data_IF_702717540882
#
_entry.id   IF_702717540882
#
_cell.length_a   1.000
_cell.length_b   1.000
_cell.length_c   1.000
_cell.angle_alpha   90.00
_cell.angle_beta   90.00
_cell.angle_gamma   90.00
#
_symmetry.space_group_name_H-M   'P 1'
#
loop_
_entity.id
_entity.type
_entity.pdbx_description
1 polymer ?
#
# COMPACT_ATOMS: atom_id res chain seq x y z
N UNK A 1 -4.17 5.62 -18.58
CA UNK A 1 -4.02 4.29 -17.75
C UNK A 1 -4.89 4.04 -16.77
N UNK A 2 -5.87 3.09 -16.87
CA UNK A 2 -6.82 2.82 -15.69
C UNK A 2 -6.24 2.34 -13.94
N UNK A 3 -6.81 2.59 -13.17
CA UNK A 3 -6.26 2.34 -12.37
C UNK A 3 -6.94 0.94 -11.47
N UNK A 4 -6.06 0.00 -12.46
CA UNK A 4 -6.75 -1.03 -13.14
C UNK A 4 -6.25 -2.51 -11.89
N UNK A 5 -5.42 -2.61 -11.17
CA UNK A 5 -5.03 -3.21 -10.29
C UNK A 5 -5.55 -3.78 -8.96
N UNK A 6 -5.47 -2.39 -8.09
CA UNK A 6 -6.15 -2.34 -6.83
C UNK A 6 -8.01 -2.76 -6.75
N UNK A 7 -8.80 -2.89 -7.88
CA UNK A 7 -9.70 -2.96 -7.95
C UNK A 7 -10.14 -4.42 -8.75
N UNK A 8 -8.59 -5.45 -9.06
CA UNK A 8 -8.68 -6.28 -9.22
C UNK A 8 -8.94 -7.48 -8.50
N UNK A 9 -9.53 -8.24 -7.55
CA UNK A 9 -9.92 -9.00 -6.64
C UNK A 9 -8.90 -10.63 -7.43
N UNK A 10 -9.11 -10.88 -8.82
CA UNK A 10 -8.40 -12.02 -8.70
C UNK A 10 -6.63 -12.15 -8.95
N UNK A 11 -6.53 -10.77 -9.11
CA UNK A 11 -4.90 -10.50 -9.14
C UNK A 11 -4.17 -10.57 -7.54
N UNK A 12 -4.99 -9.70 -7.00
CA UNK A 12 -4.70 -9.83 -5.52
C UNK A 12 -5.13 -11.44 -4.96
N UNK A 13 -6.00 -12.51 -4.93
CA UNK A 13 -6.14 -13.69 -4.68
C UNK A 13 -4.95 -14.36 -5.23
N UNK A 14 -4.20 -13.90 -6.48
CA UNK A 14 -3.06 -14.82 -6.98
C UNK A 14 -1.97 -14.25 -6.27
N UNK A 15 -1.27 -12.93 -6.01
CA UNK A 15 -0.76 -12.57 -5.08
C UNK A 15 -0.22 -12.91 -3.70
N UNK A 16 -1.48 -13.26 -2.96
CA UNK A 16 -1.55 -13.63 -1.89
C UNK A 16 -1.55 -15.20 -1.58
N UNK A 17 -1.75 -16.10 -2.94
CA UNK A 17 -1.34 -17.25 -3.33
C UNK A 17 -0.40 -17.72 -2.96
N UNK A 18 0.89 -16.98 -3.47
CA UNK A 18 2.43 -17.07 -3.66
C UNK A 18 2.43 -17.57 -2.61
N UNK A 19 3.66 -19.05 -2.21
CA UNK A 19 4.19 -18.75 -1.16
C UNK A 19 5.42 -17.81 -0.91
N UNK A 20 5.49 -18.05 0.35
CA UNK A 20 6.33 -16.87 1.08
C UNK A 20 7.41 -16.28 1.14
N UNK A 21 7.43 -14.77 -0.23
CA UNK A 21 8.62 -13.98 -0.54
C UNK A 21 7.99 -13.47 -1.22
N UNK A 22 6.71 -12.74 -0.80
CA UNK A 22 6.69 -11.11 -1.43
C UNK A 22 7.45 -10.27 -1.44
N UNK A 23 8.15 -10.29 0.00
CA UNK A 23 8.86 -9.39 0.45
C UNK A 23 10.62 -9.56 0.43
N UNK A 24 11.13 -9.53 -0.92
CA UNK A 24 12.92 -9.81 -0.50
C UNK A 24 13.31 -9.21 0.79
N UNK A 25 13.68 -9.78 1.50
CA UNK A 25 14.02 -9.88 2.62
C UNK A 25 15.68 -9.06 2.65
N UNK A 26 16.86 -9.23 1.56
CA UNK A 26 17.97 -8.94 1.25
C UNK A 26 17.73 -7.27 0.51
N UNK A 27 16.84 -7.13 -0.06
CA UNK A 27 16.46 -5.66 -0.15
C UNK A 27 16.45 -4.63 0.88
N UNK A 28 17.56 -3.47 0.87
CA UNK A 28 17.74 -2.55 1.68
C UNK A 28 17.01 -1.01 1.00
N UNK A 29 16.73 -0.39 1.72
CA UNK A 29 16.27 0.90 1.59
C UNK A 29 17.28 2.04 2.01
N UNK A 30 18.34 2.98 1.30
CA UNK A 30 18.90 3.95 1.68
C UNK A 30 18.12 5.13 1.43
N UNK A 31 18.22 6.06 2.94
CA UNK A 31 17.59 6.93 2.79
C UNK A 31 16.17 6.92 3.60
N UNK A 32 15.16 8.04 3.38
CA UNK A 32 13.94 8.07 4.19
C UNK A 32 12.79 7.89 3.08
N UNK A 33 12.10 6.61 3.03
CA UNK A 33 10.76 6.49 2.59
C UNK A 33 9.77 7.16 3.14
N UNK A 34 9.81 7.24 4.42
CA UNK A 34 8.58 7.79 5.18
C UNK A 34 8.16 6.55 5.40
N UNK A 35 7.92 5.40 5.50
CA UNK A 35 7.13 4.22 5.98
C UNK A 35 7.25 4.14 7.97
N UNK A 36 8.55 4.27 8.12
CA UNK A 36 8.82 3.97 9.44
C UNK A 36 8.12 5.47 9.90
N UNK A 37 7.93 6.48 9.60
CA UNK A 37 7.61 8.11 10.19
C UNK A 37 6.40 8.06 10.14
N UNK A 38 5.74 7.37 9.21
CA UNK A 38 4.72 7.05 9.02
C UNK A 38 3.92 6.18 9.71
N UNK A 39 4.40 5.29 9.72
CA UNK A 39 4.17 3.49 10.64
C UNK A 39 4.05 4.26 12.33
N UNK A 40 5.01 4.71 12.82
CA UNK A 40 4.89 5.29 13.98
C UNK A 40 3.85 7.01 14.55
N UNK A 41 3.45 7.30 13.59
CA UNK A 41 2.19 8.39 13.14
C UNK A 41 1.14 7.99 13.76
N UNK A 42 0.98 6.67 12.91
CA UNK A 42 -0.07 6.00 12.22
C UNK A 42 -0.69 5.09 13.62
N UNK A 43 0.43 4.26 14.30
CA UNK A 43 0.10 3.98 15.54
C UNK A 43 0.01 4.44 16.76
N UNK A 44 0.44 5.82 17.09
CA UNK A 44 0.12 6.92 17.79
C UNK A 44 -1.27 7.13 17.66
N UNK A 45 -1.51 7.91 16.28
CA UNK A 45 -3.26 7.84 16.39
C UNK A 45 -4.10 6.63 16.13
N UNK A 46 -3.93 5.98 16.73
CA UNK A 46 -4.62 4.22 16.69
C UNK A 46 -4.97 5.00 18.87
N UNK A 47 -3.88 5.48 19.23
CA UNK A 47 -4.66 5.42 20.83
C UNK A 47 -6.30 5.55 21.06
N UNK A 48 -6.36 4.28 21.62
CA UNK A 48 -8.10 4.91 22.20
C UNK A 48 -9.54 4.78 21.21
N UNK A 49 -8.90 4.27 19.94
CA UNK A 49 -9.77 5.06 19.21
C UNK A 49 -10.40 3.66 18.26
N UNK A 50 -11.80 3.97 17.46
CA UNK A 50 -12.04 2.86 16.75
C UNK A 50 -11.44 2.86 14.94
N UNK A 51 -10.95 2.28 14.77
CA UNK A 51 -10.18 2.17 13.82
C UNK A 51 -10.82 0.82 12.34
N UNK A 52 -10.17 1.86 11.70
CA UNK A 52 -10.87 0.93 10.37
C UNK A 52 -9.28 0.99 9.33
N UNK A 53 -8.83 -0.92 9.19
CA UNK A 53 -7.89 -0.86 8.67
C UNK A 53 -8.33 -1.56 6.89
N UNK A 54 -8.26 -0.36 5.91
CA UNK A 54 -8.41 -0.80 4.49
C UNK A 54 -7.44 -1.27 3.61
N UNK A 55 -7.84 -2.67 3.22
CA UNK A 55 -6.47 -3.54 2.41
C UNK A 55 -5.47 -4.06 3.50
N UNK A 56 -6.29 -5.01 4.54
CA UNK A 56 -5.21 -4.97 5.96
C UNK A 56 -4.11 -6.33 5.14
N UNK A 57 -4.44 -6.72 3.83
CA UNK A 57 -3.66 -8.02 3.99
C UNK A 57 -4.01 -9.30 4.70
N UNK A 58 -2.91 -9.39 5.34
CA UNK A 58 -2.12 -10.81 6.26
C UNK A 58 -2.51 -9.80 7.64
N UNK A 59 -2.60 -9.07 7.66
CA UNK A 59 -3.37 -8.30 9.01
C UNK A 59 -1.75 -7.92 10.19
N UNK A 60 -0.82 -8.40 9.93
CA UNK A 60 0.38 -8.37 10.57
C UNK A 60 0.29 -7.09 11.80
N UNK A 61 0.23 -5.64 10.27
CA UNK A 61 0.59 -4.10 10.92
C UNK A 61 -0.96 -3.93 11.50
N UNK A 62 -2.39 -4.63 11.46
CA UNK A 62 -3.39 -4.49 12.09
C UNK A 62 -3.29 -4.76 13.63
N UNK A 63 -2.77 -6.10 13.34
CA UNK A 63 -2.64 -6.92 14.77
C UNK A 63 -1.64 -5.66 15.73
N UNK A 64 -0.90 -4.81 15.22
CA UNK A 64 -0.07 -4.23 15.84
C UNK A 64 -0.75 -2.25 15.90
N UNK A 65 -2.07 -2.09 15.34
CA UNK A 65 -2.68 -1.12 15.99
C UNK A 65 -3.55 -1.66 17.10
N UNK A 66 -4.05 -2.89 17.05
CA UNK A 66 -4.72 -3.13 18.18
C UNK A 66 -4.19 -3.31 19.33
N UNK A 67 -2.71 -3.23 19.78
CA UNK A 67 -2.41 -2.58 20.81
C UNK A 67 -2.15 -1.59 21.74
N UNK A 68 -2.98 -0.51 20.93
CA UNK A 68 -3.53 1.02 21.46
C UNK A 68 -4.38 1.28 21.38
N UNK A 69 -5.25 0.71 20.11
CA UNK A 69 -6.75 1.04 19.90
C UNK A 69 -8.04 0.58 20.72
N UNK A 70 -8.79 1.09 20.92
CA UNK A 70 -10.20 0.52 21.56
C UNK A 70 -10.58 -0.20 20.96
N UNK A 71 -10.76 -0.42 19.78
CA UNK A 71 -11.22 -1.59 18.51
C UNK A 71 -10.50 -1.04 17.22
N UNK A 72 -10.48 -2.46 15.91
CA UNK A 72 -9.92 -2.68 15.30
C UNK A 72 -10.76 -3.20 14.52
N UNK A 73 -10.93 -3.03 13.54
CA UNK A 73 -11.43 -3.67 12.02
C UNK A 73 -10.99 -3.72 10.90
N UNK A 74 -9.80 -4.66 10.55
CA UNK A 74 -9.51 -5.09 9.27
C UNK A 74 -9.99 -5.31 8.28
N UNK A 75 -10.22 -4.56 7.13
CA UNK A 75 -10.71 -5.08 5.69
C UNK A 75 -9.79 -5.17 4.48
N UNK A 76 -10.27 -6.49 3.63
CA UNK A 76 -9.44 -6.90 2.67
C UNK A 76 -10.98 -7.50 1.62
N UNK A 77 -10.59 -7.01 0.50
CA UNK A 77 -11.55 -8.12 -0.43
C UNK A 77 -10.74 -9.46 -0.94
N UNK A 78 -9.62 -9.72 -0.78
CA UNK A 78 -9.16 -11.22 -1.00
C UNK A 78 -9.56 -11.79 -0.09
N UNK A 79 -9.95 -13.07 0.26
CA UNK A 79 -10.71 -14.05 1.05
C UNK A 79 -9.46 -15.01 1.48
N UNK A 80 -8.52 -14.49 0.37
CA UNK A 80 -6.82 -15.08 1.05
C UNK A 80 -6.26 -14.60 1.94
N UNK A 81 -6.08 -13.18 1.60
CA UNK A 81 -5.83 -12.46 3.11
C UNK A 81 -6.35 -12.35 4.21
N UNK A 82 -7.93 -11.95 4.01
CA UNK A 82 -8.09 -12.38 5.25
C UNK A 82 -8.19 -13.94 6.20
N UNK A 83 -8.31 -14.70 5.31
CA UNK A 83 -8.23 -15.83 5.69
C UNK A 83 -6.71 -15.94 6.57
N UNK A 84 -5.15 -15.70 5.96
CA UNK A 84 -4.05 -15.65 6.50
C UNK A 84 -4.26 -14.32 7.58
N UNK A 85 -4.93 -13.07 7.71
CA UNK A 85 -5.05 -12.18 9.05
C UNK A 85 -6.16 -12.96 10.14
N UNK A 86 -6.70 -13.86 10.07
CA UNK A 86 -7.67 -14.31 10.87
C UNK A 86 -6.54 -15.47 11.73
N UNK A 87 -5.74 -16.11 10.68
CA UNK A 87 -5.01 -17.13 11.25
C UNK A 87 -3.41 -16.32 12.41
N UNK A 88 -3.09 -15.33 12.08
CA UNK A 88 -2.50 -14.47 12.54
C UNK A 88 -3.11 -13.86 13.96
N UNK A 89 -4.01 -13.34 13.77
CA UNK A 89 -4.86 -13.16 14.81
C UNK A 89 -5.12 -14.09 15.90
N UNK A 90 -5.24 -15.61 15.73
CA UNK A 90 -5.35 -16.33 16.60
C UNK A 90 -4.36 -16.51 17.45
N UNK A 91 -3.26 -16.35 16.82
CA UNK A 91 -1.42 -16.72 17.38
C UNK A 91 -1.42 -14.77 18.37
N UNK A 92 -2.30 -13.86 17.77
CA UNK A 92 -1.86 -13.34 18.81
C UNK A 92 -2.55 -12.67 20.07
N UNK A 93 -3.41 -13.62 20.63
CA UNK A 93 -4.39 -13.36 21.57
C UNK A 93 -5.46 -12.18 21.59
N UNK A 94 -5.33 -11.20 20.51
CA UNK A 94 -5.65 -9.82 20.70
C UNK A 94 -7.17 -10.45 20.99
N UNK A 95 -8.07 -9.31 21.51
CA UNK A 95 -9.45 -9.56 21.64
C UNK A 95 -10.57 -8.33 20.78
N UNK A 96 -9.80 -7.16 20.66
CA UNK A 96 -10.19 -6.20 20.20
C UNK A 96 -10.15 -5.84 18.86
N UNK A 97 -10.01 -6.50 17.98
CA UNK A 97 -9.59 -6.65 16.46
C UNK A 97 -10.32 -7.79 16.10
N UNK A 98 -11.03 -7.43 14.84
CA UNK A 98 -11.77 -8.78 13.81
C UNK A 98 -11.21 -8.62 12.58
N UNK A 99 -11.50 -9.35 11.37
CA UNK A 99 -10.96 -9.16 10.14
C UNK A 99 -12.36 -9.67 9.51
N UNK A 100 -12.62 -9.07 8.54
CA UNK A 100 -13.87 -8.86 7.57
C UNK A 100 -13.24 -8.86 5.88
N UNK A 101 -14.14 -9.26 5.16
CA UNK A 101 -13.95 -9.13 3.41
C UNK A 101 -14.88 -7.78 3.53
N UNK A 102 -13.87 -7.14 2.81
CA UNK A 102 -14.18 -5.66 2.49
C UNK A 102 -13.90 -5.24 1.47
N UNK A 103 -14.82 -4.32 0.65
CA UNK A 103 -14.27 -3.52 -0.45
C UNK A 103 -14.41 -2.26 -0.31
N UNK A 104 -13.50 -1.33 -0.38
CA UNK A 104 -13.17 -0.03 -0.23
C UNK A 104 -14.18 0.84 -0.62
N UNK A 105 -14.40 0.60 -2.11
CA UNK A 105 -15.54 1.66 -3.07
C UNK A 105 -16.94 1.13 -1.99
N UNK A 106 -17.26 -0.06 -1.66
CA UNK A 106 -18.55 -0.20 -1.23
C UNK A 106 -18.44 -0.75 0.44
N UNK A 107 -17.91 0.16 1.27
CA UNK A 107 -18.00 -0.40 3.05
C UNK A 107 -19.43 -0.92 3.58
N UNK A 108 -19.58 -1.89 3.81
CA UNK A 108 -20.65 -2.06 5.03
C UNK A 108 -20.33 -1.70 6.08
N UNK A 109 -20.39 -0.65 6.43
CA UNK A 109 -20.44 0.03 7.67
C UNK A 109 -21.49 1.50 7.89
N UNK A 110 -21.92 1.49 9.05
CA UNK A 110 -22.94 2.71 9.21
C UNK A 110 -21.50 4.13 9.10
N UNK A 111 -22.28 5.27 8.65
CA UNK A 111 -21.87 6.36 8.48
C UNK A 111 -21.44 6.69 9.73
N UNK A 112 -20.27 7.45 10.00
CA UNK A 112 -19.68 7.90 11.08
C UNK A 112 -19.40 7.06 12.45
N UNK A 113 -18.97 5.94 11.87
CA UNK A 113 -18.66 4.98 12.84
C UNK A 113 -17.10 4.70 13.12
N UNK A 114 -15.93 5.10 12.68
CA UNK A 114 -15.05 5.56 12.74
C UNK A 114 -14.63 6.52 13.03
N UNK A 115 -13.30 6.42 14.05
CA UNK A 115 -12.30 7.86 14.42
C UNK A 115 -11.19 7.95 13.68
N UNK A 116 -10.89 7.02 13.20
CA UNK A 116 -9.31 6.83 12.12
C UNK A 116 -9.59 5.49 11.12
N UNK A 117 -9.28 5.99 9.71
CA UNK A 117 -9.35 4.98 8.40
C UNK A 117 -8.02 5.21 8.24
N UNK A 118 -7.17 3.79 8.08
CA UNK A 118 -6.20 3.94 7.70
C UNK A 118 -5.82 2.66 6.03
N UNK A 119 -4.74 3.14 5.30
CA UNK A 119 -4.78 2.00 4.43
C UNK A 119 -3.21 2.21 4.36
N UNK A 120 -2.28 1.36 4.09
CA UNK A 120 -1.32 1.15 3.93
C UNK A 120 -0.83 0.48 2.42
N UNK A 121 -0.41 1.19 1.52
CA UNK A 121 -0.23 1.44 0.01
C UNK A 121 -1.77 0.24 0.06
N UNK A 122 -2.85 0.55 0.27
CA UNK A 122 -4.23 0.01 -0.41
C UNK A 122 -4.89 0.99 -1.20
N UNK A 123 -5.97 0.66 -0.96
CA UNK A 123 -7.03 1.51 -2.14
C UNK A 123 -7.88 2.52 -2.27
N UNK A 124 -7.47 3.09 -0.60
CA UNK A 124 -8.32 4.22 -0.20
C UNK A 124 -8.59 5.19 -0.77
N UNK A 125 -7.40 5.70 -1.39
CA UNK A 125 -7.18 6.86 -2.10
C UNK A 125 -6.98 7.03 -3.79
N UNK A 126 -6.83 5.80 -4.15
CA UNK A 126 -7.27 5.36 -5.58
C UNK A 126 -8.30 5.48 -6.69
N UNK A 127 -9.36 5.36 -6.11
CA UNK A 127 -10.82 6.12 -6.41
C UNK A 127 -12.12 7.26 -6.20
N UNK A 128 -12.74 7.97 -6.63
CA UNK A 128 -13.48 8.34 -5.96
C UNK A 128 -14.80 8.15 -5.04
N UNK A 129 -14.87 6.46 -5.70
CA UNK A 129 -15.65 5.40 -4.74
C UNK A 129 -14.85 4.96 -3.62
N UNK A 130 -14.40 4.57 -3.26
CA UNK A 130 -13.38 4.85 -1.94
C UNK A 130 -13.07 5.30 -1.19
N UNK A 131 -12.85 6.81 -1.46
CA UNK A 131 -12.50 7.75 -0.72
C UNK A 131 -14.05 8.29 -0.54
N UNK A 132 -15.24 8.46 -1.30
CA UNK A 132 -16.03 8.84 -0.21
C UNK A 132 -17.03 8.24 0.44
N UNK A 133 -16.63 6.38 0.67
CA UNK A 133 -17.23 5.12 1.55
C UNK A 133 -16.26 5.91 2.80
N UNK A 134 -15.07 6.10 2.53
CA UNK A 134 -13.69 6.21 3.72
C UNK A 134 -14.17 7.69 4.51
N UNK A 135 -15.07 8.63 3.65
CA UNK A 135 -15.06 10.23 4.01
C UNK A 135 -16.73 9.96 5.15
N UNK A 136 -17.85 8.69 4.44
CA UNK A 136 -18.68 7.97 5.24
C UNK A 136 -18.82 7.46 6.61
N UNK A 137 -17.83 6.95 6.25
CA UNK A 137 -17.95 6.16 7.58
C UNK A 137 -17.25 6.71 8.73
N UNK A 138 -16.57 7.68 8.40
CA UNK A 138 -15.35 8.63 9.07
C UNK A 138 -16.29 9.15 9.89
N UNK A 139 -16.10 9.47 11.20
CA UNK A 139 -16.85 10.40 12.52
C UNK A 139 -16.48 11.98 11.99
N UNK A 140 -17.59 12.95 12.34
CA UNK A 140 -16.75 14.36 11.96
C UNK A 140 -15.95 14.85 12.36
N UNK A 141 -14.75 14.69 13.10
CA UNK A 141 -13.96 15.00 13.52
C UNK A 141 -12.78 13.59 13.35
N UNK A 142 -12.83 13.23 12.44
CA UNK A 142 -12.22 11.55 11.67
C UNK A 142 -11.11 11.51 10.92
N UNK A 143 -10.14 11.17 11.11
CA UNK A 143 -8.71 11.39 10.44
C UNK A 143 -8.72 9.82 9.04
N UNK A 144 -8.32 10.58 7.95
CA UNK A 144 -7.81 9.30 6.84
C UNK A 144 -6.69 9.14 7.51
N UNK A 145 -5.67 8.47 7.27
CA UNK A 145 -4.58 8.02 7.13
C UNK A 145 -3.72 7.17 6.21
N UNK A 146 -2.84 7.66 5.12
CA UNK A 146 -2.66 6.39 3.90
C UNK A 146 -1.51 6.68 3.68
N UNK A 147 -0.69 6.07 3.47
CA UNK A 147 0.84 5.65 2.36
C UNK A 147 0.56 5.04 1.24
N UNK A 148 0.80 5.61 0.18
CA UNK A 148 0.49 5.47 -1.08
C UNK A 148 2.28 5.23 -1.76
N UNK A 149 1.72 4.48 -3.24
CA UNK A 149 3.39 5.04 -4.13
C UNK A 149 2.79 6.35 -4.74
N UNK A 150 4.26 6.58 -4.80
CA UNK A 150 4.73 8.07 -5.53
C UNK A 150 4.62 7.87 -7.33
N UNK A 151 4.56 8.53 -8.05
CA UNK A 151 4.45 8.22 -9.90
C UNK A 151 6.50 8.36 -9.96
N UNK A 152 7.46 8.15 -9.05
CA UNK A 152 8.69 7.62 -9.82
C UNK A 152 9.05 6.44 -9.36
N UNK A 153 8.14 5.91 -8.41
CA UNK A 153 8.98 4.75 -7.77
C UNK A 153 8.74 3.70 -8.72
N UNK A 154 10.13 3.10 -8.80
CA UNK A 154 10.85 2.15 -10.20
C UNK A 154 10.58 2.98 -11.15
N UNK A 155 10.49 4.18 -11.82
CA UNK A 155 10.89 4.98 -12.67
C UNK A 155 11.54 4.07 -13.80
N UNK A 156 13.30 4.46 -13.52
CA UNK A 156 14.19 3.92 -13.99
C UNK A 156 13.74 1.99 -14.76
N UNK A 157 13.04 1.35 -13.65
CA UNK A 157 12.71 -0.33 -14.30
C UNK A 157 11.76 0.12 -15.54
N UNK A 158 10.34 0.86 -15.21
CA UNK A 158 9.72 0.89 -16.14
C UNK A 158 10.16 1.52 -17.41
N UNK A 159 11.11 2.20 -17.51
CA UNK A 159 11.60 3.22 -18.61
C UNK A 159 12.09 2.39 -19.14
N UNK A 160 12.72 1.11 -19.06
CA UNK A 160 13.88 0.15 -19.65
C UNK A 160 13.02 -0.96 -19.91
N UNK A 161 11.46 -1.27 -19.43
CA UNK A 161 10.62 -2.11 -19.51
C UNK A 161 9.62 -1.66 -20.56
N UNK A 162 9.70 0.06 -20.75
CA UNK A 162 8.62 0.71 -21.65
C UNK A 162 6.94 0.30 -21.28
N UNK A 163 7.44 -0.33 -19.89
CA UNK A 163 5.80 -0.25 -18.98
C UNK A 163 6.13 -0.55 -17.51
N UNK A 164 4.95 0.09 -16.82
CA UNK A 164 5.64 0.01 -15.17
C UNK A 164 3.86 0.36 -14.65
N UNK A 165 4.07 -0.03 -13.17
CA UNK A 165 2.42 0.05 -12.77
C UNK A 165 2.30 2.28 -12.44
N UNK A 166 3.40 2.76 -12.67
CA UNK A 166 3.00 4.08 -12.35
C UNK A 166 4.14 5.04 -13.73
N UNK A 167 4.28 4.16 -14.96
CA UNK A 167 4.55 4.95 -15.92
C UNK A 167 3.98 5.50 -16.51
N UNK A 168 4.14 6.89 -16.79
CA UNK A 168 3.10 7.88 -17.57
C UNK A 168 1.75 8.61 -16.83
N UNK A 169 1.83 8.39 -15.56
CA UNK A 169 1.71 8.90 -14.35
C UNK A 169 1.11 10.45 -14.40
N UNK A 170 -0.18 11.01 -14.04
CA UNK A 170 -0.02 12.37 -13.75
C UNK A 170 0.89 12.72 -11.88
N UNK A 171 1.33 13.53 -11.13
CA UNK A 171 1.87 13.64 -10.24
C UNK A 171 0.98 13.20 -8.96
N UNK A 172 1.38 12.17 -8.44
CA UNK A 172 0.15 11.39 -7.45
C UNK A 172 0.04 12.23 -6.46
N UNK A 173 0.62 13.43 -5.56
CA UNK A 173 0.30 14.47 -5.26
C UNK A 173 -0.57 15.02 -5.14
N UNK A 174 -0.42 15.51 -6.69
CA UNK A 174 -2.15 16.28 -7.15
C UNK A 174 -3.37 16.44 -7.40
N UNK A 175 -2.98 14.70 -7.75
CA UNK A 175 -4.25 13.92 -8.03
C UNK A 175 -4.71 13.69 -6.74
N UNK A 176 -4.28 13.13 -5.92
CA UNK A 176 -4.63 12.79 -4.46
C UNK A 176 -5.33 13.98 -3.66
N UNK A 177 -4.53 15.23 -3.49
CA UNK A 177 -5.26 16.63 -3.18
C UNK A 177 -6.59 16.85 -3.97
N UNK A 178 -6.48 16.93 -5.10
CA UNK A 178 -7.94 17.16 -5.82
C UNK A 178 -8.88 15.70 -5.47
N UNK A 179 -8.63 14.88 -5.19
CA UNK A 179 -9.58 13.76 -5.09
C UNK A 179 -10.47 13.86 -3.58
N UNK A 180 -8.86 13.70 -2.74
CA UNK A 180 -9.53 14.38 -1.56
C UNK A 180 -10.43 15.29 -0.96
N UNK A 181 -10.19 16.52 -1.63
CA UNK A 181 -11.22 17.94 -2.05
C UNK A 181 -12.86 17.22 -2.29
N UNK A 182 -12.41 16.43 -3.46
CA UNK A 182 -14.00 16.44 -3.90
C UNK A 182 -14.74 15.33 -3.02
N UNK A 183 -14.28 14.58 -2.54
CA UNK A 183 -14.59 13.32 -1.15
C UNK A 183 -15.20 14.49 -0.12
N UNK A 184 -14.38 15.28 0.35
CA UNK A 184 -15.00 16.76 1.03
C UNK A 184 -14.18 16.67 2.32
N UNK A 185 -12.87 16.05 2.10
CA UNK A 185 -11.71 16.33 3.31
C UNK A 185 -11.37 17.89 3.33
N UNK A 186 -11.38 18.19 4.22
CA UNK A 186 -10.63 19.98 4.20
C UNK A 186 -9.94 20.43 4.87
N UNK A 187 -8.59 19.63 5.70
CA UNK A 187 -7.18 19.78 5.87
C UNK A 187 -7.00 18.84 5.86
N UNK A 188 -5.82 18.72 5.49
CA UNK A 188 -4.62 17.92 4.26
C UNK A 188 -3.82 18.46 4.23
N UNK A 189 -2.84 17.09 4.76
CA UNK A 189 -1.14 17.04 4.73
C UNK A 189 -1.19 15.70 4.06
N UNK A 190 -0.15 16.45 3.36
CA UNK A 190 0.80 15.43 2.00
C UNK A 190 2.13 15.48 2.25
N UNK A 191 2.81 14.69 1.75
CA UNK A 191 4.40 14.69 2.16
C UNK A 191 4.95 13.51 1.16
N UNK A 192 5.46 13.96 0.47
CA UNK A 192 6.55 13.37 -0.49
C UNK A 192 7.78 12.80 0.20
N UNK A 193 8.17 11.48 -0.26
CA UNK A 193 9.37 10.76 0.30
C UNK A 193 9.75 10.05 -0.74
N UNK A 194 11.32 10.25 -1.21
CA UNK A 194 12.32 9.95 -2.22
C UNK A 194 13.25 9.20 -1.67
N UNK A 195 13.81 7.73 -1.61
CA UNK A 195 14.87 6.95 -1.18
C UNK A 195 15.16 5.99 -2.47
N UNK A 196 16.37 5.26 -2.20
CA UNK A 196 16.94 4.56 -3.40
C UNK A 196 16.58 2.66 -2.34
N UNK A 197 16.06 1.94 -3.19
CA UNK A 197 15.85 0.66 -2.91
C UNK A 197 16.92 -0.48 -3.42
N UNK A 198 17.97 -0.84 -3.07
CA UNK A 198 19.22 -1.66 -3.50
C UNK A 198 18.38 -3.23 -3.26
N UNK A 199 18.82 -4.14 -4.57
CA UNK A 199 18.55 -5.57 -4.60
C UNK A 199 19.77 -6.06 -4.70
N UNK A 200 20.50 -6.86 -3.85
CA UNK A 200 21.88 -7.11 -4.27
C UNK A 200 21.99 -7.57 -4.97
N UNK A 201 21.19 -8.72 -5.78
CA UNK A 201 21.66 -9.04 -7.34
C UNK A 201 20.23 -9.11 -7.77
N UNK A 202 20.19 -9.53 -9.49
CA UNK A 202 19.33 -8.95 -10.53
C UNK A 202 18.32 -9.91 -10.54
N UNK A 203 18.67 -11.13 -9.63
CA UNK A 203 18.13 -12.64 -9.26
C UNK A 203 16.79 -11.99 -7.90
N UNK A 204 17.55 -11.28 -7.12
CA UNK A 204 16.44 -10.73 -5.44
C UNK A 204 15.40 -9.41 -6.34
N UNK A 205 15.99 -8.37 -7.67
CA UNK A 205 15.36 -7.67 -8.31
C UNK A 205 13.72 -8.85 -8.85
N UNK A 206 14.48 -9.74 -9.32
CA UNK A 206 13.65 -10.23 -10.40
C UNK A 206 12.26 -11.33 -9.50
N UNK A 207 12.84 -11.88 -8.46
CA UNK A 207 12.22 -12.29 -7.63
C UNK A 207 10.29 -11.58 -6.93
N UNK A 208 11.46 -10.15 -6.96
CA UNK A 208 10.52 -9.05 -6.74
C UNK A 208 9.03 -8.84 -7.22
N UNK A 209 9.91 -8.51 -8.98
CA UNK A 209 9.24 -8.41 -10.03
C UNK A 209 7.77 -9.34 -10.18
N UNK A 210 8.50 -10.49 -10.13
CA UNK A 210 7.36 -11.64 -10.27
C UNK A 210 6.24 -11.52 -9.33
N UNK A 211 6.91 -11.21 -7.52
CA UNK A 211 5.42 -11.08 -7.15
C UNK A 211 4.85 -9.66 -6.46
N UNK A 212 5.23 -8.87 -7.48
CA UNK A 212 4.45 -7.60 -7.52
C UNK A 212 4.10 -6.83 -8.96
N UNK A 213 2.87 -5.78 -8.95
CA UNK A 213 2.63 -5.02 -9.95
C UNK A 213 3.13 -4.29 -10.62
N UNK A 214 4.54 -3.62 -10.39
CA UNK A 214 5.96 -3.07 -10.60
C UNK A 214 6.21 -3.13 -11.97
N UNK A 215 6.06 -4.12 -12.81
CA UNK A 215 6.32 -4.34 -14.45
C UNK A 215 4.61 -5.22 -14.62
N UNK A 216 3.50 -4.56 -15.20
CA UNK A 216 2.61 -5.30 -15.33
C UNK A 216 3.21 -6.87 -16.55
N UNK A 217 2.43 -7.50 -16.06
CA UNK A 217 3.02 -9.39 -17.14
C UNK A 217 4.56 -9.56 -17.14
N UNK A 218 4.82 -8.85 -16.02
CA UNK A 218 6.36 -9.58 -16.00
C UNK A 218 6.15 -11.09 -16.10
N UNK A 219 7.41 -11.36 -16.99
CA UNK A 219 8.14 -12.44 -17.19
C UNK A 219 9.57 -12.59 -17.69
N UNK A 220 10.19 -13.45 -16.31
CA UNK A 220 11.74 -13.13 -16.59
C UNK A 220 12.73 -13.72 -17.80
N UNK A 221 11.72 -14.73 -18.64
CA UNK A 221 12.33 -15.35 -19.73
C UNK A 221 12.18 -14.07 -21.37
N UNK A 222 10.87 -13.75 -20.94
CA UNK A 222 10.54 -12.97 -22.44
C UNK A 222 11.20 -11.73 -22.09
N UNK A 223 11.51 -11.08 -21.03
CA UNK A 223 11.89 -9.76 -20.22
C UNK A 223 13.42 -10.22 -20.48
N UNK A 224 14.33 -11.24 -20.09
CA UNK A 224 15.51 -11.38 -20.28
C UNK A 224 16.55 -10.02 -20.88
N UNK A 225 16.57 -9.27 -21.91
CA UNK A 225 17.18 -8.62 -22.68
C UNK A 225 17.00 -6.92 -21.21
N UNK A 226 15.43 -6.97 -20.85
CA UNK A 226 15.44 -5.77 -20.25
C UNK A 226 16.20 -6.16 -18.44
N UNK A 227 15.89 -7.00 -18.45
CA UNK A 227 17.10 -7.59 -16.82
C UNK A 227 18.37 -7.55 -17.10
N UNK A 228 18.94 -7.69 -18.21
CA UNK A 228 20.19 -7.51 -18.62
C UNK A 228 20.87 -6.12 -18.71
N UNK A 229 19.87 -5.01 -19.13
CA UNK A 229 20.36 -4.05 -19.26
C UNK A 229 19.66 -2.72 -17.84
N UNK A 230 19.16 -3.41 -17.34
CA UNK A 230 18.77 -3.12 -15.55
C UNK A 230 20.44 -3.29 -14.94
N UNK A 231 20.80 -4.22 -15.73
CA UNK A 231 21.66 -4.92 -14.71
C UNK A 231 22.68 -4.25 -15.01
N UNK A 232 22.90 -4.09 -16.03
CA UNK A 232 24.49 -3.17 -16.93
C UNK A 232 23.85 -1.54 -16.39
N UNK A 233 22.66 -1.08 -16.10
CA UNK A 233 22.52 0.47 -16.25
C UNK A 233 22.71 0.82 -15.00
N UNK A 234 22.13 0.35 -13.57
CA UNK A 234 21.97 0.14 -12.11
C UNK A 234 22.50 -0.10 -11.30
N UNK A 235 23.65 -1.27 -11.73
CA UNK A 235 24.19 -1.98 -10.96
C UNK A 235 25.48 -0.88 -10.56
N UNK A 236 25.92 -0.71 -8.74
CA UNK A 236 26.35 -0.58 -8.15
C UNK A 236 27.46 -1.22 -7.17
N UNK A 237 28.02 -0.95 -6.85
CA UNK A 237 29.10 -1.99 -5.85
C UNK A 237 28.01 -2.23 -4.69
N UNK A 238 27.17 -1.80 -4.57
CA UNK A 238 25.51 -2.03 -3.42
C UNK A 238 25.13 -3.32 -4.14
N UNK A 239 24.60 -3.49 -5.18
CA UNK A 239 23.83 -3.47 -6.03
C UNK A 239 23.02 -3.18 -6.83
N UNK A 240 21.36 -3.62 -7.61
CA UNK A 240 21.06 -3.10 -8.04
C UNK A 240 20.12 -1.94 -7.32
N UNK A 241 20.51 -0.54 -8.21
CA UNK A 241 19.35 0.55 -7.65
C UNK A 241 18.64 0.89 -7.95
N UNK A 242 17.32 1.15 -7.36
CA UNK A 242 15.82 1.82 -8.23
C UNK A 242 15.02 2.73 -7.16
N UNK A 243 15.00 4.07 -7.69
CA UNK A 243 13.94 4.78 -6.61
C UNK A 243 12.57 4.10 -6.05
N UNK A 244 12.68 4.18 -5.13
CA UNK A 244 11.30 4.37 -4.20
C UNK A 244 10.79 5.58 -3.83
N UNK A 245 9.63 5.87 -4.19
CA UNK A 245 8.69 7.01 -4.22
C UNK A 245 7.40 6.54 -3.16
N UNK A 246 7.37 7.13 -2.25
CA UNK A 246 6.01 7.32 -1.30
C UNK A 246 5.70 8.41 -1.09
N UNK A 247 4.08 8.54 -1.10
CA UNK A 247 3.55 9.65 -0.60
C UNK A 247 2.71 8.91 0.59
N UNK A 248 2.85 10.09 1.72
CA UNK A 248 1.81 10.31 3.05
C UNK A 248 0.74 11.08 2.96
N UNK A 249 -0.52 10.93 3.39
CA UNK A 249 -1.60 11.53 3.38
C UNK A 249 -2.10 11.38 4.61
N UNK A 250 -2.57 12.61 4.97
CA UNK A 250 -3.54 12.65 6.38
C UNK A 250 -4.45 13.60 6.13
N UNK A 251 -5.59 13.33 6.24
CA UNK A 251 -6.76 14.31 6.18
C UNK A 251 -8.04 13.97 6.73
N UNK A 252 -8.58 15.25 7.02
CA UNK A 252 -9.53 15.06 7.69
C UNK A 252 -10.98 15.97 7.50
N UNK A 253 -12.07 14.95 8.51
CA UNK A 253 -13.31 15.79 7.71
C UNK A 253 -13.47 16.88 8.27
#
# INVERSE_FOLDING_TARGET
MTAWEYEDREYWERVYALPENYMVESAVTEGNDGEDEFDARMLDACVGRVVLDVGCGDGLFTIRMAERAEEVIGGDFSRIAISEARKNLANSGKRNLRFEIANAASLNFQKETFDLVTSRRGPVTDSKNSLREAHRVLKRSGTLMEITIGERDKENLAQVFGRGQMLGSERVIARKERLLREAGFNKLELKEYIATEIFPTIGDLTIRLKNSPIIPDFNAEKDKECLEKIEEAYKSTKGIETPTHRVTIIART
#
